data_IF_407348011892
#
_entry.id   IF_407348011892
#
_cell.length_a   1.000
_cell.length_b   1.000
_cell.length_c   1.000
_cell.angle_alpha   90.00
_cell.angle_beta   90.00
_cell.angle_gamma   90.00
#
_symmetry.space_group_name_H-M   'P 1'
#
loop_
_entity.id
_entity.type
_entity.pdbx_description
1 polymer ?
#
# COMPACT_ATOMS: atom_id res chain seq x y z
N UNK A 1 -15.40 22.68 0.55
CA UNK A 1 -15.11 23.21 -0.91
C UNK A 1 -14.27 22.53 -1.18
N UNK A 2 -14.27 21.50 -2.03
CA UNK A 2 -12.83 20.86 -2.37
C UNK A 2 -12.17 21.90 -2.97
N UNK A 3 -10.87 22.49 -2.82
CA UNK A 3 -9.67 22.87 -3.88
C UNK A 3 -9.31 21.33 -4.76
N UNK A 4 -9.87 21.72 -6.01
CA UNK A 4 -9.64 20.84 -6.49
C UNK A 4 -7.96 21.43 -7.18
N UNK A 5 -7.09 20.17 -7.27
CA UNK A 5 -5.77 20.58 -7.66
C UNK A 5 -5.50 21.09 -8.76
N UNK A 6 -5.18 22.08 -9.28
CA UNK A 6 -5.31 23.06 -10.49
C UNK A 6 -4.25 22.22 -11.11
N UNK A 7 -5.26 20.58 -12.22
CA UNK A 7 -4.48 19.95 -12.99
C UNK A 7 -3.25 20.63 -14.43
N UNK A 8 -3.52 22.08 -14.73
CA UNK A 8 -2.99 23.21 -15.49
C UNK A 8 -1.21 23.05 -14.77
N UNK A 9 -1.43 22.95 -13.68
CA UNK A 9 0.43 23.59 -13.14
C UNK A 9 1.22 22.40 -13.10
N UNK A 10 0.62 20.92 -13.69
CA UNK A 10 1.56 20.00 -13.77
C UNK A 10 1.82 19.88 -15.21
N UNK A 11 1.17 20.47 -16.24
CA UNK A 11 1.06 20.13 -17.64
C UNK A 11 2.46 21.03 -18.39
N UNK A 12 3.51 20.52 -17.63
CA UNK A 12 4.32 21.70 -18.32
C UNK A 12 5.53 20.83 -19.01
N UNK A 13 7.17 20.93 -19.81
CA UNK A 13 7.90 20.50 -20.82
C UNK A 13 8.46 19.83 -19.43
N UNK A 14 9.00 18.84 -19.67
CA UNK A 14 10.04 18.17 -18.48
C UNK A 14 9.38 17.76 -17.40
N UNK A 15 8.23 17.69 -17.02
CA UNK A 15 7.09 16.71 -16.35
C UNK A 15 6.48 15.59 -16.86
N UNK A 16 6.82 14.42 -16.81
CA UNK A 16 6.52 13.49 -17.08
C UNK A 16 5.34 12.90 -16.42
N UNK A 17 4.96 13.04 -15.04
CA UNK A 17 3.84 12.76 -14.50
C UNK A 17 3.97 13.45 -13.42
N UNK A 18 2.33 13.13 -12.44
CA UNK A 18 2.54 14.04 -11.23
C UNK A 18 1.68 13.45 -10.51
N UNK A 19 1.43 12.88 -9.08
CA UNK A 19 0.51 12.89 -8.44
C UNK A 19 0.25 13.34 -6.65
N UNK A 20 -0.74 13.30 -6.38
CA UNK A 20 -0.75 14.09 -4.84
C UNK A 20 -1.07 13.04 -3.78
N UNK A 21 -0.60 13.11 -2.63
CA UNK A 21 -0.39 12.62 -1.60
C UNK A 21 -2.14 12.68 -0.85
N UNK A 22 -3.03 11.81 -0.75
CA UNK A 22 -4.68 11.89 -0.19
C UNK A 22 -4.32 11.77 1.05
N UNK A 23 -3.73 10.46 1.55
CA UNK A 23 -3.86 9.82 2.30
C UNK A 23 -2.97 8.61 2.98
N UNK A 24 -2.24 8.83 4.26
CA UNK A 24 -1.23 8.38 5.16
C UNK A 24 -2.12 7.09 5.94
N UNK A 25 -2.21 6.31 6.49
CA UNK A 25 -2.17 5.26 7.19
C UNK A 25 -0.77 4.62 7.70
N UNK A 26 -0.85 4.22 8.82
CA UNK A 26 0.27 3.74 9.66
C UNK A 26 -0.31 2.48 10.72
N UNK A 27 -0.13 1.13 10.34
CA UNK A 27 -1.03 0.26 11.42
C UNK A 27 0.44 -0.92 11.76
N UNK A 28 0.29 -1.84 12.57
CA UNK A 28 0.91 -2.95 12.67
C UNK A 28 0.42 -4.23 12.95
N UNK A 29 1.06 -5.31 12.74
CA UNK A 29 0.23 -6.87 13.28
C UNK A 29 0.87 -7.26 14.20
N UNK A 30 -0.27 -7.99 14.84
CA UNK A 30 -0.53 -8.21 15.94
C UNK A 30 0.86 -9.20 16.47
N UNK A 31 2.04 -8.67 16.91
CA UNK A 31 3.06 -9.76 17.73
C UNK A 31 3.76 -9.46 16.70
N UNK A 32 4.02 -8.22 16.15
CA UNK A 32 5.09 -7.76 15.34
C UNK A 32 4.96 -6.52 15.42
N UNK A 33 6.21 -5.77 15.92
CA UNK A 33 6.37 -4.24 16.04
C UNK A 33 6.08 -3.05 15.11
N UNK A 34 7.07 -3.94 14.33
CA UNK A 34 7.06 -3.13 13.32
C UNK A 34 6.36 -2.10 12.59
N UNK A 35 6.01 -1.04 12.51
CA UNK A 35 4.80 -0.55 11.43
C UNK A 35 4.78 -0.18 10.33
N UNK A 36 3.71 -0.69 9.52
CA UNK A 36 3.54 -0.79 8.21
C UNK A 36 3.14 0.57 7.57
N UNK A 37 3.77 1.55 6.89
CA UNK A 37 2.35 2.61 6.07
C UNK A 37 2.47 2.14 5.05
N UNK A 38 1.02 2.98 4.62
CA UNK A 38 0.34 3.03 3.63
C UNK A 38 0.44 4.22 3.02
N UNK A 39 0.55 4.38 1.85
CA UNK A 39 0.23 5.94 1.56
C UNK A 39 -0.61 5.93 -0.11
N UNK A 40 -1.97 6.37 -0.36
CA UNK A 40 -2.86 6.65 -1.34
C UNK A 40 -2.39 8.08 -2.01
N UNK A 41 -2.08 7.68 -3.32
CA UNK A 41 -1.54 8.46 -3.95
C UNK A 41 -3.06 8.81 -5.29
N UNK A 42 -3.59 9.92 -5.72
CA UNK A 42 -4.59 10.23 -6.81
C UNK A 42 -3.54 10.63 -7.56
N UNK A 43 -3.56 10.71 -9.05
CA UNK A 43 -3.03 10.81 -9.94
C UNK A 43 -3.32 12.32 -10.64
N UNK A 44 -2.57 13.43 -10.97
CA UNK A 44 -3.39 14.52 -11.61
C UNK A 44 -4.00 14.25 -12.80
N UNK A 45 -5.04 14.61 -13.31
CA UNK A 45 -5.84 14.48 -14.36
C UNK A 45 -6.45 13.42 -14.37
N UNK A 46 -6.45 12.24 -13.33
CA UNK A 46 -7.00 11.14 -13.07
C UNK A 46 -7.64 10.51 -12.09
N UNK A 47 -8.81 9.87 -11.89
CA UNK A 47 -9.51 9.45 -10.84
C UNK A 47 -9.65 8.91 -10.17
N UNK A 48 -8.44 8.01 -10.96
CA UNK A 48 -7.49 6.62 -9.93
C UNK A 48 -7.05 6.45 -8.09
N UNK A 49 -6.96 5.83 -7.49
CA UNK A 49 -5.96 6.09 -6.73
C UNK A 49 -4.55 4.82 -6.78
N UNK A 50 -3.64 5.19 -6.62
CA UNK A 50 -2.09 4.40 -6.33
C UNK A 50 -1.76 4.43 -5.13
N UNK A 51 -1.47 2.95 -4.72
CA UNK A 51 -1.31 2.81 -3.25
C UNK A 51 0.15 2.60 -3.12
N UNK A 52 1.11 2.72 -2.64
CA UNK A 52 2.45 2.17 -1.91
C UNK A 52 2.42 2.10 -0.23
N UNK A 53 2.87 0.81 -0.15
CA UNK A 53 3.14 0.30 1.18
C UNK A 53 4.55 0.07 1.44
N UNK A 54 4.99 -0.10 2.80
CA UNK A 54 6.50 0.53 3.43
C UNK A 54 6.79 -1.22 3.10
N UNK A 55 6.12 -2.13 3.69
CA UNK A 55 6.35 -3.40 3.68
C UNK A 55 5.40 -4.48 2.76
N UNK A 56 5.91 -5.42 2.39
CA UNK A 56 4.93 -6.43 1.97
C UNK A 56 4.99 -7.83 2.99
N UNK A 57 3.96 -8.50 3.41
CA UNK A 57 3.77 -9.75 3.97
C UNK A 57 3.92 -10.74 3.59
N UNK A 58 5.34 -11.47 3.76
CA UNK A 58 6.04 -12.71 3.35
C UNK A 58 6.19 -13.42 4.64
N UNK A 59 4.98 -14.57 5.02
CA UNK A 59 5.02 -15.88 5.38
C UNK A 59 6.04 -16.82 5.34
N UNK A 60 6.27 -17.76 5.84
CA UNK A 60 7.34 -19.13 6.18
C UNK A 60 6.19 -19.64 5.23
N UNK A 61 6.56 -20.29 3.66
CA UNK A 61 5.83 -20.73 3.08
C UNK A 61 5.25 -20.17 1.97
N UNK A 62 5.16 -19.37 1.97
CA UNK A 62 4.96 -18.18 0.74
C UNK A 62 5.76 -18.41 -0.51
N UNK A 63 6.08 -18.43 -1.38
CA UNK A 63 7.12 -18.08 -2.62
C UNK A 63 7.44 -16.91 -3.15
N UNK A 64 5.99 -16.01 -2.72
CA UNK A 64 6.45 -14.76 -2.84
C UNK A 64 5.69 -13.73 -1.73
N UNK A 65 5.63 -12.86 -1.71
CA UNK A 65 5.38 -11.86 -0.91
C UNK A 65 3.71 -11.56 -1.17
N UNK A 66 2.68 -11.22 -0.38
CA UNK A 66 1.44 -10.69 -0.98
C UNK A 66 1.91 -9.65 -1.76
N UNK A 67 1.41 -9.74 -2.71
CA UNK A 67 0.92 -7.89 -3.52
C UNK A 67 0.03 -7.88 -3.95
N UNK A 68 -0.73 -6.73 -3.73
CA UNK A 68 -1.71 -6.55 -4.48
C UNK A 68 -2.02 -6.57 -6.12
N UNK A 69 -2.51 -7.40 -6.80
CA UNK A 69 -2.49 -7.68 -8.32
C UNK A 69 -3.13 -6.37 -8.85
N UNK A 70 -3.92 -5.38 -8.04
CA UNK A 70 -4.22 -3.86 -8.90
C UNK A 70 -3.59 -2.95 -8.47
N UNK A 71 -2.90 -2.38 -9.31
CA UNK A 71 -2.25 -1.20 -9.08
C UNK A 71 -2.62 0.30 -9.47
N UNK A 72 -3.84 0.14 -9.39
CA UNK A 72 -4.55 1.48 -9.79
C UNK A 72 -6.27 1.25 -9.12
N UNK A 73 -6.88 1.70 -8.30
CA UNK A 73 -8.36 1.39 -7.37
C UNK A 73 -9.41 2.82 -8.37
N UNK A 74 -10.69 2.48 -7.67
CA UNK A 74 -11.17 3.82 -8.61
C UNK A 74 -11.77 4.30 -7.46
N UNK A 75 -10.84 3.74 -5.98
CA UNK A 75 -11.42 4.83 -5.05
C UNK A 75 -10.22 4.35 -3.72
N UNK A 76 -10.40 5.44 -2.46
CA UNK A 76 -9.49 4.86 -1.46
C UNK A 76 -9.81 3.72 -0.47
N UNK A 77 -11.37 3.44 -0.16
CA UNK A 77 -11.60 2.73 0.84
C UNK A 77 -11.23 1.45 0.02
N UNK A 78 -11.70 0.88 -1.32
CA UNK A 78 -11.67 -0.26 -1.98
C UNK A 78 -10.04 -0.53 -2.24
N UNK A 79 -9.21 0.16 -2.23
CA UNK A 79 -7.76 0.36 -2.28
C UNK A 79 -7.57 -0.24 -0.80
N UNK A 80 -7.62 0.13 0.54
CA UNK A 80 -7.51 0.04 1.54
C UNK A 80 -7.80 -1.09 2.06
N UNK A 81 -8.79 -1.61 1.57
CA UNK A 81 -9.72 -2.99 1.89
C UNK A 81 -8.74 -4.06 1.39
N UNK A 82 -8.61 -4.05 0.18
CA UNK A 82 -7.79 -4.68 -0.52
C UNK A 82 -6.13 -5.31 0.24
N UNK A 83 -5.89 -4.05 0.37
CA UNK A 83 -4.01 -4.37 0.98
C UNK A 83 -4.56 -4.54 2.17
N UNK A 84 -5.43 -4.31 3.21
CA UNK A 84 -5.31 -5.21 4.54
C UNK A 84 -6.42 -6.06 4.59
N UNK A 85 -6.88 -6.59 3.23
CA UNK A 85 -6.92 -7.82 3.42
C UNK A 85 -5.75 -9.06 2.75
N UNK A 86 -5.24 -8.46 1.95
CA UNK A 86 -3.44 -9.12 1.31
C UNK A 86 -2.73 -9.15 3.01
N UNK A 87 -3.07 -8.38 3.97
CA UNK A 87 -2.17 -8.92 4.90
C UNK A 87 -2.54 -9.32 5.89
N UNK A 88 -4.06 -9.12 6.05
CA UNK A 88 -5.00 -10.25 7.08
C UNK A 88 -4.91 -12.03 6.84
N UNK A 89 -5.30 -11.88 5.59
CA UNK A 89 -5.15 -13.47 5.06
C UNK A 89 -4.04 -14.15 5.32
N UNK A 90 -2.71 -13.29 4.90
CA UNK A 90 -1.78 -14.41 4.60
C UNK A 90 -1.14 -14.57 6.23
N UNK A 91 -1.39 -13.02 7.21
CA UNK A 91 -0.93 -13.47 9.12
C UNK A 91 -1.66 -14.64 9.48
N UNK A 92 -3.21 -14.53 9.35
CA UNK A 92 -4.31 -15.75 9.55
C UNK A 92 -4.37 -16.71 8.90
N UNK A 93 -3.40 -17.36 7.98
CA UNK A 93 -3.04 -18.39 7.10
C UNK A 93 -1.92 -19.31 8.06
N UNK A 94 -0.57 -18.25 7.99
CA UNK A 94 0.54 -18.70 8.73
C UNK A 94 0.34 -19.10 10.06
N UNK A 95 -0.37 -17.98 11.08
CA UNK A 95 -0.88 -18.44 12.57
C UNK A 95 -1.43 -19.68 12.31
N UNK A 96 -2.66 -19.74 12.03
CA UNK A 96 -3.32 -21.20 12.20
C UNK A 96 -2.64 -22.46 11.48
N UNK A 97 -1.22 -22.26 11.06
CA UNK A 97 -0.37 -23.57 10.26
C UNK A 97 0.66 -23.35 11.55
N UNK A 98 0.25 -22.33 12.75
CA UNK A 98 1.40 -22.70 13.49
C UNK A 98 2.58 -22.03 13.37
N UNK A 99 2.83 -21.01 12.86
CA UNK A 99 4.07 -20.05 12.82
C UNK A 99 3.63 -19.09 13.52
N UNK A 100 4.90 -18.38 14.15
CA UNK A 100 4.60 -17.36 15.35
C UNK A 100 5.41 -16.06 14.22
N UNK A 101 3.96 -14.99 14.68
CA UNK A 101 4.76 -13.67 13.73
C UNK A 101 6.40 -13.29 14.69
N UNK A 102 6.36 -12.60 13.39
CA UNK A 102 8.04 -12.69 13.51
C UNK A 102 7.98 -11.45 12.86
N UNK A 103 9.34 -10.36 12.55
CA UNK A 103 9.75 -9.07 12.33
C UNK A 103 10.17 -9.12 10.68
N UNK A 104 10.52 -11.11 10.47
CA UNK A 104 11.30 -11.09 8.92
C UNK A 104 9.93 -11.71 8.38
N UNK A 105 8.89 -11.82 8.52
CA UNK A 105 7.59 -11.62 7.52
C UNK A 105 7.43 -10.38 7.24
N UNK A 106 8.17 -9.04 7.30
CA UNK A 106 7.83 -8.12 6.98
C UNK A 106 8.87 -7.56 6.14
N UNK A 107 8.54 -7.60 4.30
CA UNK A 107 9.51 -7.16 3.71
C UNK A 107 9.88 -6.21 3.23
N UNK A 108 10.76 -5.60 3.34
CA UNK A 108 11.28 -3.56 3.56
C UNK A 108 10.42 -3.49 1.70
N UNK A 109 9.93 -2.30 1.14
CA UNK A 109 9.75 -2.11 0.43
C UNK A 109 10.67 -1.11 -0.32
N UNK A 110 11.64 -1.46 -1.19
CA UNK A 110 12.77 -0.57 -1.82
C UNK A 110 12.16 0.70 -2.24
N UNK A 111 11.26 0.74 -2.65
CA UNK A 111 11.06 2.07 -3.40
C UNK A 111 10.11 2.90 -2.83
N UNK A 112 9.90 2.60 -1.30
CA UNK A 112 9.13 3.43 -0.53
C UNK A 112 10.26 5.12 0.54
N UNK A 113 10.03 5.87 0.03
CA UNK A 113 10.89 6.74 0.61
C UNK A 113 10.27 7.91 1.18
#
# INVERSE_FOLDING_TARGET
>A
MNEGVDEGKFRREGVDWARRLVDEYAFSLEGIPEMIRLRFYRVVGGQEIEVEQSHYLQTPGMASPVLSETQRYPGMNEALEDVLNGFTEGYHAAVSAGRRPDLNWLLPNRDFH
#
